data_IF_245168592259
#
_entry.id   IF_245168592259
#
_cell.length_a   1.000
_cell.length_b   1.000
_cell.length_c   1.000
_cell.angle_alpha   90.00
_cell.angle_beta   90.00
_cell.angle_gamma   90.00
#
_symmetry.space_group_name_H-M   'P 1'
#
loop_
_entity.id
_entity.type
_entity.pdbx_description
1 polymer ?
#
# COMPACT_ATOMS: atom_id res chain seq x y z
N UNK A 1 13.77 -16.49 12.89
CA UNK A 1 14.80 -15.70 11.48
C UNK A 1 14.89 -14.23 12.13
N UNK A 2 13.71 -13.49 12.67
CA UNK A 2 13.90 -11.82 13.46
C UNK A 2 13.53 -11.50 14.30
N UNK A 3 13.57 -13.15 15.07
CA UNK A 3 13.98 -12.81 16.62
C UNK A 3 12.89 -12.32 17.63
N UNK A 4 13.43 -11.78 18.55
CA UNK A 4 12.82 -10.25 19.22
C UNK A 4 12.33 -9.20 18.10
N UNK A 5 12.77 -8.99 16.89
CA UNK A 5 12.81 -7.60 16.22
C UNK A 5 11.77 -7.95 15.15
N UNK A 6 11.14 -9.23 15.76
CA UNK A 6 9.47 -9.81 14.88
C UNK A 6 8.43 -9.19 15.44
N UNK A 7 6.95 -8.90 15.56
CA UNK A 7 6.08 -8.78 16.51
C UNK A 7 4.72 -9.17 15.16
N UNK A 8 3.74 -9.40 15.45
CA UNK A 8 2.44 -9.49 14.85
C UNK A 8 1.77 -7.91 15.67
N UNK A 9 1.02 -7.52 15.10
CA UNK A 9 0.66 -6.13 14.82
C UNK A 9 -1.17 -6.36 14.58
N UNK A 10 -1.45 -5.59 15.76
CA UNK A 10 -3.18 -5.99 16.11
C UNK A 10 -3.31 -5.28 14.53
N UNK A 11 -4.40 -5.83 14.09
CA UNK A 11 -5.41 -5.35 12.59
C UNK A 11 -5.77 -3.56 12.55
N UNK A 12 -6.42 -3.44 14.40
CA UNK A 12 -6.46 -2.37 14.39
C UNK A 12 -5.52 -0.88 15.00
N UNK A 13 -4.70 -1.30 14.33
CA UNK A 13 -3.50 -0.46 14.45
C UNK A 13 -3.13 -0.05 12.81
N UNK A 14 -4.06 -0.47 11.70
CA UNK A 14 -4.04 0.15 10.69
C UNK A 14 -5.19 0.22 9.50
N UNK A 15 -6.25 -0.80 10.35
CA UNK A 15 -7.66 -1.21 9.82
C UNK A 15 -8.38 -0.45 10.69
N UNK A 16 -10.06 0.02 10.10
CA UNK A 16 -11.07 -0.06 11.55
C UNK A 16 -12.30 -0.72 10.91
N UNK A 17 -12.67 -1.56 11.32
CA UNK A 17 -14.12 -2.16 11.28
C UNK A 17 -15.06 -0.59 10.58
N UNK A 18 -16.05 -1.19 10.49
CA UNK A 18 -17.45 0.12 9.83
C UNK A 18 -17.94 0.01 10.90
N UNK A 19 -18.36 1.35 11.52
CA UNK A 19 -18.75 1.63 12.88
C UNK A 19 -17.82 2.01 14.03
N UNK A 20 -16.96 1.63 13.69
CA UNK A 20 -15.86 1.80 14.90
C UNK A 20 -15.89 3.07 15.30
N UNK A 21 -15.74 3.70 16.28
CA UNK A 21 -15.45 4.80 16.90
C UNK A 21 -13.70 4.92 17.23
N UNK A 22 -13.67 6.14 17.60
CA UNK A 22 -12.11 6.68 17.81
C UNK A 22 -12.17 5.67 19.93
N UNK A 23 -10.77 5.49 19.87
CA UNK A 23 -11.22 5.26 21.41
C UNK A 23 -11.39 6.02 21.99
N UNK A 24 -11.70 6.44 23.43
CA UNK A 24 -12.07 7.06 24.32
C UNK A 24 -10.38 7.63 25.09
N UNK A 25 -10.22 8.80 25.20
CA UNK A 25 -9.22 9.94 25.93
C UNK A 25 -9.35 9.00 27.20
N UNK A 26 -7.65 8.14 26.80
CA UNK A 26 -7.21 7.41 28.10
C UNK A 26 -6.98 6.26 28.03
N UNK A 27 -7.74 5.82 26.98
CA UNK A 27 -8.10 4.20 26.60
C UNK A 27 -6.48 3.22 26.42
N UNK A 28 -6.25 2.77 27.11
CA UNK A 28 -5.51 1.55 26.56
C UNK A 28 -4.76 1.96 25.66
N UNK A 29 -3.88 1.77 25.39
CA UNK A 29 -2.85 1.55 23.68
C UNK A 29 -2.04 0.38 23.90
N UNK A 30 -1.98 -0.74 24.03
CA UNK A 30 -1.15 -1.74 24.35
C UNK A 30 -0.87 -2.04 23.20
N UNK A 31 -1.79 -2.46 21.81
CA UNK A 31 -1.38 -2.82 20.85
C UNK A 31 -0.42 -1.89 19.78
N UNK A 32 -0.60 -0.73 20.62
CA UNK A 32 0.60 0.24 20.07
C UNK A 32 1.90 0.32 20.73
N UNK A 33 1.86 0.13 21.92
CA UNK A 33 3.06 -0.85 23.06
C UNK A 33 4.08 -2.07 22.70
N UNK A 34 3.09 -2.79 22.14
CA UNK A 34 3.12 -4.41 22.22
C UNK A 34 4.61 -3.70 20.65
N UNK A 35 4.48 -3.01 20.09
CA UNK A 35 5.23 -2.98 18.69
C UNK A 35 6.53 -2.04 19.28
N UNK A 36 6.88 -1.55 20.63
CA UNK A 36 8.21 -1.42 20.71
C UNK A 36 9.27 -2.02 20.50
N UNK A 37 10.21 -1.39 19.96
CA UNK A 37 11.53 -2.50 19.93
C UNK A 37 11.52 -3.26 18.15
N UNK A 38 9.79 -3.32 17.98
CA UNK A 38 9.55 -4.34 16.53
C UNK A 38 10.76 -3.45 15.50
N UNK A 39 11.41 -4.30 14.54
CA UNK A 39 11.94 -3.46 12.97
C UNK A 39 11.10 -4.18 12.10
N UNK A 40 10.03 -5.36 12.39
CA UNK A 40 9.01 -5.64 11.18
C UNK A 40 7.90 -5.78 12.22
N UNK A 41 6.76 -6.06 11.50
CA UNK A 41 5.41 -5.81 12.14
C UNK A 41 4.57 -6.62 11.43
N UNK A 42 4.00 -7.41 11.42
CA UNK A 42 2.65 -8.08 10.24
C UNK A 42 1.24 -8.19 10.98
N UNK A 43 0.87 -7.96 9.91
CA UNK A 43 -1.13 -8.41 10.31
C UNK A 43 -2.00 -9.25 9.33
N UNK A 44 -2.21 -10.55 10.00
CA UNK A 44 -2.77 -11.36 9.03
C UNK A 44 -4.66 -10.68 8.54
N UNK A 45 -5.07 -10.60 7.62
CA UNK A 45 -6.70 -10.69 7.80
C UNK A 45 -7.10 -9.48 7.42
N UNK A 46 -7.12 -8.31 6.82
CA UNK A 46 -8.50 -8.03 7.02
C UNK A 46 -9.68 -8.53 6.30
N UNK A 47 -10.98 -8.36 6.87
CA UNK A 47 -12.31 -8.56 7.30
C UNK A 47 -12.68 -7.75 5.60
N UNK A 48 -13.66 -8.00 4.59
CA UNK A 48 -14.85 -7.36 3.81
C UNK A 48 -15.42 -6.17 4.56
N UNK A 49 -15.24 -4.93 4.07
CA UNK A 49 -15.93 -3.63 4.54
C UNK A 49 -14.84 -3.02 5.26
N UNK A 50 -13.72 -3.28 5.79
CA UNK A 50 -12.76 -2.79 6.36
C UNK A 50 -12.02 -1.89 5.90
N UNK A 51 -11.89 -0.46 6.57
CA UNK A 51 -11.24 1.09 5.46
C UNK A 51 -9.87 0.72 6.47
N UNK A 52 -9.02 1.22 5.89
CA UNK A 52 -7.77 2.04 6.44
C UNK A 52 -7.63 3.06 7.70
N UNK A 53 -7.56 2.83 8.31
CA UNK A 53 -6.87 3.59 9.19
C UNK A 53 -5.88 4.73 9.54
N UNK A 54 -6.24 5.66 8.08
CA UNK A 54 -5.24 6.84 7.97
C UNK A 54 -4.44 7.55 8.99
N UNK A 55 -5.04 7.91 10.38
CA UNK A 55 -4.84 8.59 11.24
C UNK A 55 -3.67 7.83 12.10
N UNK A 56 -4.03 6.53 12.25
CA UNK A 56 -3.16 5.63 12.57
C UNK A 56 -1.82 5.15 11.57
N UNK A 57 -2.07 5.12 10.52
CA UNK A 57 -0.89 4.33 9.24
C UNK A 57 -0.29 5.81 9.31
N UNK A 58 -0.26 6.97 9.35
CA UNK A 58 0.21 8.17 8.88
C UNK A 58 1.06 8.59 10.11
N UNK A 59 0.41 8.38 11.70
CA UNK A 59 1.21 8.78 13.10
C UNK A 59 2.73 7.71 12.79
N UNK A 60 2.08 6.30 12.52
CA UNK A 60 3.28 5.23 12.63
C UNK A 60 4.00 5.40 11.40
N UNK A 61 4.17 5.98 10.30
CA UNK A 61 5.07 6.17 9.03
C UNK A 61 5.65 7.80 9.60
N UNK A 62 5.29 7.91 9.94
CA UNK A 62 5.30 10.08 10.14
C UNK A 62 6.80 10.34 10.84
N UNK A 63 7.50 9.31 11.69
CA UNK A 63 8.34 8.93 12.09
C UNK A 63 8.10 10.29 13.57
N UNK A 64 6.88 9.87 14.15
CA UNK A 64 7.13 11.19 15.58
C UNK A 64 7.19 9.99 16.25
N UNK A 65 7.39 10.90 17.67
CA UNK A 65 7.03 9.89 18.98
C UNK A 65 5.61 9.82 19.12
N UNK A 66 5.38 8.86 19.56
CA UNK A 66 3.71 8.39 20.09
C UNK A 66 4.15 8.03 22.21
N UNK A 67 2.67 8.11 22.54
CA UNK A 67 2.88 7.86 23.91
C UNK A 67 1.49 6.67 24.46
N UNK A 68 2.29 5.78 24.38
CA UNK A 68 1.39 4.34 24.52
C UNK A 68 1.56 3.31 25.90
N UNK A 69 0.55 2.76 26.37
CA UNK A 69 0.79 2.22 27.74
C UNK A 69 0.06 0.54 27.54
N UNK A 70 0.99 -0.15 28.33
CA UNK A 70 0.32 -1.73 28.43
C UNK A 70 -0.82 -1.60 29.16
N UNK A 71 -1.74 -2.72 29.50
CA UNK A 71 -2.67 -2.39 30.58
C UNK A 71 -2.23 -2.62 31.75
N UNK A 72 -2.94 -1.54 32.96
CA UNK A 72 -1.65 -1.39 34.50
C UNK A 72 -0.13 -0.66 34.26
N UNK A 73 -0.06 -0.31 33.14
CA UNK A 73 1.34 0.37 33.14
C UNK A 73 1.56 1.29 32.86
N UNK A 74 2.08 2.44 33.74
CA UNK A 74 3.05 3.79 33.15
C UNK A 74 2.50 3.76 31.71
N UNK A 75 2.56 5.39 31.06
CA UNK A 75 3.04 5.84 29.72
C UNK A 75 4.37 5.47 29.53
N UNK A 76 4.62 5.16 28.16
CA UNK A 76 6.49 4.57 28.00
C UNK A 76 6.06 6.12 26.32
N UNK A 77 6.68 6.14 26.08
CA UNK A 77 7.12 7.24 24.97
C UNK A 77 8.40 6.88 23.86
N UNK A 78 7.84 6.41 22.88
CA UNK A 78 8.85 5.84 21.71
C UNK A 78 8.52 6.29 20.41
N UNK A 79 9.53 6.30 19.63
CA UNK A 79 9.12 6.24 18.06
C UNK A 79 8.93 4.80 17.64
N UNK A 80 8.04 5.26 16.39
CA UNK A 80 8.00 3.36 15.69
C UNK A 80 9.40 3.04 14.76
N UNK A 81 9.64 2.42 14.65
CA UNK A 81 10.98 2.54 13.94
C UNK A 81 10.59 0.97 12.71
N UNK A 82 9.67 0.36 13.06
CA UNK A 82 9.40 -0.85 12.32
C UNK A 82 8.87 -0.69 10.65
N UNK A 83 9.09 -1.68 9.42
CA UNK A 83 8.24 -2.05 8.57
C UNK A 83 7.14 -2.62 8.82
N UNK A 84 5.65 -2.06 7.76
CA UNK A 84 4.41 -3.32 8.81
C UNK A 84 4.37 -3.31 7.13
N UNK A 85 3.40 -4.57 7.41
CA UNK A 85 3.09 -5.37 6.15
C UNK A 85 1.68 -6.33 6.67
N UNK A 86 0.80 -5.82 5.92
CA UNK A 86 -0.78 -6.42 5.77
C UNK A 86 -0.90 -7.23 4.90
N UNK A 87 -1.14 -8.58 4.97
CA UNK A 87 -0.94 -9.55 4.78
C UNK A 87 -2.86 -10.33 4.08
N UNK A 88 -3.56 -10.29 3.36
CA UNK A 88 -4.75 -10.09 3.11
C UNK A 88 -5.55 -10.51 1.78
N UNK A 89 -6.23 -11.36 1.00
CA UNK A 89 -7.29 -11.77 0.56
C UNK A 89 -8.42 -10.60 -0.02
N UNK A 90 -8.58 -9.68 0.93
CA UNK A 90 -9.46 -8.32 1.31
C UNK A 90 -8.90 -6.95 0.98
N UNK A 91 -9.10 -6.45 -0.01
CA UNK A 91 -8.35 -4.99 0.09
C UNK A 91 -9.41 -4.30 0.52
N UNK A 92 -9.01 -3.73 1.82
CA UNK A 92 -9.30 -2.92 3.27
C UNK A 92 -9.53 -1.30 2.03
N UNK A 93 -11.07 -0.75 2.43
CA UNK A 93 -11.44 0.39 1.50
C UNK A 93 -10.44 1.40 1.76
N UNK A 94 -9.94 2.39 0.78
CA UNK A 94 -9.73 3.67 1.20
C UNK A 94 -10.75 4.82 1.08
N UNK A 95 -10.75 5.17 2.39
CA UNK A 95 -11.63 6.64 2.99
C UNK A 95 -11.44 7.55 1.47
N UNK A 96 -12.99 7.95 1.07
CA UNK A 96 -12.87 9.39 -0.07
C UNK A 96 -12.23 10.34 -0.22
N UNK A 97 -11.31 10.81 1.41
CA UNK A 97 -10.66 12.03 1.98
C UNK A 97 -9.19 11.63 0.97
N UNK A 98 -9.38 10.61 0.65
CA UNK A 98 -7.49 10.02 1.11
C UNK A 98 -6.73 10.13 -0.72
N UNK A 99 -8.21 9.62 -1.80
CA UNK A 99 -7.47 9.40 -3.02
C UNK A 99 -6.66 10.20 -3.51
N UNK A 100 -5.98 11.59 -3.20
CA UNK A 100 -6.07 12.65 -3.87
C UNK A 100 -4.59 13.44 -2.94
N UNK A 101 -3.90 12.64 -1.44
CA UNK A 101 -2.81 13.06 -1.32
C UNK A 101 -1.60 12.31 -1.01
N UNK A 102 -0.16 13.48 -1.68
CA UNK A 102 0.69 12.88 -2.08
C UNK A 102 1.72 12.13 -0.78
N UNK A 103 1.18 12.66 0.21
CA UNK A 103 1.91 11.89 1.81
C UNK A 103 1.18 9.72 1.78
N UNK A 104 0.23 9.97 1.00
CA UNK A 104 -0.24 8.57 0.95
C UNK A 104 -0.08 7.35 0.09
N UNK A 105 0.94 7.61 -1.03
CA UNK A 105 1.23 7.23 -2.24
C UNK A 105 2.76 6.54 -1.75
N UNK A 106 3.30 7.51 -0.49
CA UNK A 106 4.60 7.09 -0.16
C UNK A 106 4.20 6.19 0.86
N UNK A 107 3.19 5.86 1.44
CA UNK A 107 3.07 5.27 2.69
C UNK A 107 2.73 3.87 2.51
N UNK A 108 1.74 3.58 1.24
CA UNK A 108 0.85 2.84 1.32
C UNK A 108 0.82 1.96 -0.05
N UNK A 109 2.11 0.46 -0.20
CA UNK A 109 2.58 -0.11 -0.97
C UNK A 109 1.40 -1.23 -1.54
N UNK A 110 1.33 -1.59 -2.29
CA UNK A 110 0.33 -2.70 -3.10
C UNK A 110 1.08 -3.80 -3.64
N UNK A 111 1.61 -5.24 -2.81
CA UNK A 111 2.52 -6.11 -4.08
C UNK A 111 1.14 -7.12 -4.17
N UNK A 112 0.47 -7.22 -5.55
CA UNK A 112 -0.20 -8.45 -5.64
C UNK A 112 0.76 -10.01 -5.78
N UNK A 113 0.13 -10.57 -5.19
CA UNK A 113 0.53 -12.13 -5.99
C UNK A 113 -0.28 -12.86 -6.09
N UNK A 114 -0.98 -13.13 -7.74
CA UNK A 114 -1.82 -13.44 -8.69
C UNK A 114 -1.75 -14.98 -8.89
N UNK A 115 -0.01 -15.88 -8.79
CA UNK A 115 -0.35 -16.89 -8.89
C UNK A 115 -0.84 -18.13 -7.66
N UNK A 116 -1.58 -18.78 -8.20
CA UNK A 116 -1.84 -19.93 -7.05
C UNK A 116 -1.40 -21.21 -7.24
N UNK A 117 -0.53 -21.54 -6.46
CA UNK A 117 0.09 -22.81 -6.15
C UNK A 117 -0.61 -23.79 -5.97
N UNK A 118 -0.48 -24.66 -7.08
CA UNK A 118 -1.28 -26.40 -6.52
C UNK A 118 -1.17 -27.24 -6.68
N UNK A 119 -1.57 -28.41 -6.31
CA UNK A 119 -0.75 -29.88 -6.69
C UNK A 119 -0.91 -30.20 -8.04
N UNK A 120 -0.62 -31.28 -8.31
CA UNK A 120 -0.76 -31.81 -9.44
C UNK A 120 -1.96 -32.26 -10.11
N UNK A 121 -3.03 -32.76 -9.49
CA UNK A 121 -4.45 -33.18 -9.53
C UNK A 121 -5.37 -31.56 -9.84
N UNK A 122 -5.01 -31.04 -9.47
CA UNK A 122 -5.52 -29.11 -9.15
C UNK A 122 -5.35 -28.61 -10.16
N UNK A 123 -3.92 -28.64 -10.70
CA UNK A 123 -3.54 -28.17 -11.68
C UNK A 123 -3.87 -28.01 -13.70
N UNK A 124 -4.01 -26.63 -13.69
CA UNK A 124 -5.36 -26.29 -15.17
C UNK A 124 -4.00 -25.71 -15.99
N UNK A 125 -3.46 -26.01 -16.95
CA UNK A 125 -2.55 -25.26 -17.74
C UNK A 125 -3.52 -24.10 -18.81
N UNK A 126 -4.93 -24.41 -18.64
CA UNK A 126 -5.68 -23.14 -19.76
C UNK A 126 -5.28 -21.87 -18.18
N UNK A 127 -5.18 -21.98 -16.94
CA UNK A 127 -5.14 -21.19 -15.52
C UNK A 127 -3.77 -20.21 -16.27
N UNK A 128 -3.59 -19.17 -16.57
CA UNK A 128 -2.32 -18.32 -16.26
C UNK A 128 -2.15 -18.26 -15.19
N UNK A 129 -2.68 -18.29 -14.07
CA UNK A 129 -1.93 -17.87 -12.71
C UNK A 129 -1.83 -19.42 -11.76
N UNK A 130 -1.99 -20.25 -12.43
CA UNK A 130 -1.63 -21.93 -11.73
C UNK A 130 -0.05 -21.98 -11.79
N UNK A 131 0.47 -22.34 -10.88
CA UNK A 131 1.58 -22.75 -10.67
C UNK A 131 1.78 -24.11 -9.65
N UNK A 132 2.75 -25.20 -9.96
CA UNK A 132 3.03 -26.67 -9.44
C UNK A 132 3.54 -25.80 -7.74
N UNK A 133 2.71 -26.33 -6.88
CA UNK A 133 3.18 -26.17 -5.28
C UNK A 133 4.15 -26.89 -5.08
N UNK A 134 5.42 -25.93 -4.24
CA UNK A 134 6.45 -26.77 -3.74
C UNK A 134 6.44 -27.32 -2.73
N UNK A 135 6.36 -28.46 -2.69
CA UNK A 135 6.04 -28.97 -1.52
C UNK A 135 7.52 -29.02 -0.19
N UNK A 136 8.28 -29.17 -0.90
CA UNK A 136 9.61 -29.16 0.07
C UNK A 136 10.30 -27.58 0.42
N UNK A 137 9.05 -26.89 -0.26
CA UNK A 137 9.73 -25.06 -0.08
C UNK A 137 9.92 -24.67 1.83
N UNK A 138 8.93 -25.18 2.29
CA UNK A 138 8.54 -24.73 3.36
C UNK A 138 9.94 -24.97 4.55
N UNK A 139 10.36 -26.34 4.60
CA UNK A 139 11.75 -27.11 5.19
C UNK A 139 12.87 -26.86 4.48
N UNK A 140 12.82 -26.18 3.16
CA UNK A 140 14.21 -25.59 2.47
C UNK A 140 13.61 -24.20 3.28
N UNK A 141 12.94 -23.10 3.13
CA UNK A 141 13.11 -22.01 4.08
C UNK A 141 13.79 -21.86 5.56
N UNK A 142 13.23 -22.93 6.13
CA UNK A 142 14.07 -23.20 7.39
C UNK A 142 15.34 -24.03 7.68
N UNK A 143 15.84 -24.41 6.49
CA UNK A 143 17.39 -24.96 6.65
C UNK A 143 18.41 -23.34 7.18
N UNK A 144 19.16 -24.14 7.59
CA UNK A 144 20.15 -22.73 8.42
C UNK A 144 21.37 -21.82 6.86
N UNK A 145 21.51 -22.53 6.00
CA UNK A 145 22.21 -21.98 4.82
C UNK A 145 20.98 -21.31 4.21
N UNK A 146 19.76 -21.27 4.00
CA UNK A 146 18.77 -20.66 3.31
C UNK A 146 18.57 -19.27 4.34
N UNK A 147 18.38 -19.64 5.45
CA UNK A 147 18.69 -18.68 6.43
C UNK A 147 19.77 -17.61 6.55
N UNK A 148 20.89 -18.10 6.08
CA UNK A 148 22.26 -17.23 6.20
C UNK A 148 22.26 -16.62 4.84
N UNK A 149 21.58 -17.02 3.68
CA UNK A 149 21.80 -16.50 2.16
C UNK A 149 20.69 -15.29 2.59
N UNK A 150 19.30 -15.84 3.01
CA UNK A 150 18.48 -14.53 3.24
C UNK A 150 18.85 -13.47 4.62
N UNK A 151 20.08 -13.50 4.87
CA UNK A 151 20.33 -12.69 6.24
C UNK A 151 21.36 -11.70 5.17
N UNK A 152 21.96 -12.07 4.26
CA UNK A 152 22.96 -11.72 3.27
C UNK A 152 21.98 -11.12 2.66
N UNK A 153 20.85 -11.08 1.52
CA UNK A 153 20.12 -10.60 0.95
C UNK A 153 19.91 -9.36 1.83
N UNK A 154 19.47 -9.57 2.93
CA UNK A 154 19.07 -8.25 4.00
C UNK A 154 19.72 -7.55 4.03
N UNK A 155 21.23 -7.87 4.47
CA UNK A 155 22.28 -6.93 4.58
C UNK A 155 22.63 -6.50 3.03
N UNK A 156 22.66 -7.12 1.71
CA UNK A 156 23.25 -6.21 1.01
C UNK A 156 21.80 -5.08 0.24
N UNK A 157 20.44 -5.82 0.39
CA UNK A 157 19.45 -4.67 0.58
C UNK A 157 19.98 -3.44 1.43
N UNK A 158 19.92 -3.47 2.83
CA UNK A 158 19.67 -2.36 3.69
C UNK A 158 21.03 -1.47 3.04
N UNK A 159 22.20 -1.67 2.99
CA UNK A 159 23.29 -1.32 1.77
C UNK A 159 22.52 -0.15 0.50
N UNK A 160 22.42 -1.05 0.01
CA UNK A 160 21.91 -0.54 -1.54
C UNK A 160 20.95 0.66 -1.00
N UNK A 161 20.02 0.32 -0.02
CA UNK A 161 19.07 1.37 0.33
C UNK A 161 19.29 2.88 0.94
N UNK A 162 20.84 2.80 1.94
CA UNK A 162 21.55 3.92 2.50
C UNK A 162 22.21 4.44 1.39
N UNK A 163 22.89 3.70 0.62
CA UNK A 163 23.70 4.57 -0.44
C UNK A 163 22.67 5.17 -1.71
N UNK A 164 21.20 4.75 -1.74
CA UNK A 164 20.51 5.38 -2.33
C UNK A 164 19.12 5.20 -2.02
N UNK A 165 18.80 6.19 -1.59
CA UNK A 165 17.62 6.53 -1.00
C UNK A 165 16.25 6.65 -1.50
N UNK A 166 16.62 6.71 -3.29
CA UNK A 166 15.36 7.02 -4.13
C UNK A 166 15.16 5.34 -4.32
N UNK A 167 15.75 4.00 -4.19
CA UNK A 167 15.19 2.73 -4.37
C UNK A 167 14.27 2.66 -3.19
N UNK A 168 13.88 3.31 -2.16
CA UNK A 168 12.84 3.69 -2.01
C UNK A 168 11.21 4.11 -2.56
N UNK A 169 11.56 5.14 -3.95
CA UNK A 169 10.50 5.66 -4.45
C UNK A 169 10.10 4.85 -5.96
N UNK A 170 10.92 3.76 -6.38
CA UNK A 170 11.26 3.08 -7.79
C UNK A 170 10.64 1.93 -7.72
N UNK A 171 9.44 1.72 -7.10
CA UNK A 171 8.56 0.40 -7.25
C UNK A 171 8.96 -0.08 -8.71
N UNK A 172 8.35 -1.29 -9.08
CA UNK A 172 8.69 -2.47 -10.29
C UNK A 172 7.03 -1.64 -11.00
N UNK A 173 6.99 -1.59 -12.06
CA UNK A 173 5.66 -1.07 -12.80
C UNK A 173 4.21 -1.61 -11.98
N UNK A 174 4.18 -2.79 -11.90
CA UNK A 174 3.18 -4.12 -11.64
C UNK A 174 3.31 -3.19 -10.28
N UNK A 175 3.91 -3.21 -9.24
CA UNK A 175 3.18 -2.59 -7.89
C UNK A 175 3.08 -1.11 -7.83
N UNK A 176 3.68 -0.62 -8.83
CA UNK A 176 2.99 1.21 -8.99
C UNK A 176 1.74 1.22 -8.97
N UNK A 177 1.55 0.29 -10.20
CA UNK A 177 -0.06 -0.30 -11.27
C UNK A 177 -1.30 -0.73 -10.01
N UNK A 178 -0.69 -1.37 -9.05
CA UNK A 178 -1.81 -2.62 -8.08
C UNK A 178 -1.96 -1.31 -7.23
N UNK A 179 -0.52 -0.28 -6.59
CA UNK A 179 -1.20 0.33 -5.75
C UNK A 179 -2.10 1.45 -5.85
N UNK A 180 -1.59 2.20 -7.41
CA UNK A 180 -2.86 3.20 -7.82
C UNK A 180 -4.07 3.17 -8.31
N UNK A 181 -4.27 1.49 -8.89
CA UNK A 181 -5.22 1.09 -8.66
C UNK A 181 -6.10 0.74 -7.23
N UNK A 182 -6.03 0.59 -5.96
CA UNK A 182 -6.48 0.43 -5.42
C UNK A 182 -6.44 1.50 -4.33
N UNK A 183 -6.03 2.03 -4.77
CA UNK A 183 -6.19 4.10 -4.64
C UNK A 183 -7.19 4.60 -5.29
N UNK A 184 -7.49 4.50 -6.56
CA UNK A 184 -8.14 4.91 -7.54
C UNK A 184 -9.41 4.51 -6.92
N UNK A 185 -9.69 3.27 -6.22
CA UNK A 185 -11.57 2.74 -5.86
C UNK A 185 -11.80 3.01 -4.50
N UNK A 186 -10.94 4.31 -4.25
CA UNK A 186 -11.35 5.26 -2.83
C UNK A 186 -12.33 6.28 -3.14
N UNK A 187 -11.76 6.84 -4.83
CA UNK A 187 -11.72 8.17 -5.58
C UNK A 187 -12.90 8.24 -5.95
N UNK A 188 -14.94 7.88 -5.23
CA UNK A 188 -16.01 7.65 -5.43
C UNK A 188 -16.20 8.72 -6.67
N UNK A 189 -15.69 10.00 -6.27
CA UNK A 189 -16.14 11.32 -7.62
C UNK A 189 -15.21 10.83 -8.80
N UNK A 190 -13.85 10.57 -8.71
CA UNK A 190 -13.48 10.06 -10.05
C UNK A 190 -14.47 9.13 -11.19
N UNK A 191 -14.78 8.02 -10.22
CA UNK A 191 -15.37 6.75 -10.02
C UNK A 191 -16.91 7.12 -10.84
N UNK A 192 -18.05 8.45 -10.52
CA UNK A 192 -18.83 8.69 -11.07
C UNK A 192 -18.75 9.39 -12.07
N UNK A 193 -17.68 9.93 -12.31
CA UNK A 193 -17.84 10.91 -13.37
C UNK A 193 -16.89 9.99 -14.87
N UNK A 194 -16.34 9.21 -14.51
CA UNK A 194 -15.75 8.10 -15.82
C UNK A 194 -17.15 7.10 -15.39
N UNK A 195 -18.03 6.79 -14.81
CA UNK A 195 -19.44 5.71 -14.97
C UNK A 195 -20.60 6.04 -15.39
N UNK A 196 -20.80 7.04 -14.35
CA UNK A 196 -21.97 7.31 -14.97
C UNK A 196 -22.64 8.72 -15.75
N UNK A 197 -21.72 9.64 -16.03
CA UNK A 197 -22.57 11.09 -16.36
C UNK A 197 -21.74 11.75 -16.93
N UNK A 198 -20.21 11.07 -17.99
CA UNK A 198 -19.71 12.25 -18.35
C UNK A 198 -19.57 11.98 -20.01
N UNK A 199 -20.24 12.35 -21.27
CA UNK A 199 -20.01 12.32 -22.15
C UNK A 199 -18.61 13.17 -22.75
N UNK A 200 -17.39 12.37 -23.15
CA UNK A 200 -16.17 13.12 -23.39
C UNK A 200 -16.59 13.53 -24.44
N UNK A 201 -16.40 15.00 -25.35
CA UNK A 201 -16.54 16.28 -26.36
C UNK A 201 -15.38 15.38 -26.88
N UNK A 202 -15.35 14.41 -28.36
CA UNK A 202 -14.25 13.83 -28.92
C UNK A 202 -13.49 15.12 -28.92
N UNK A 203 -11.77 14.64 -28.93
CA UNK A 203 -10.41 15.88 -29.09
C UNK A 203 -10.62 16.78 -30.21
N UNK A 204 -11.15 17.92 -30.12
CA UNK A 204 -11.49 18.42 -31.68
C UNK A 204 -9.89 18.76 -32.32
N UNK A 205 -9.44 18.07 -33.43
CA UNK A 205 -8.46 18.81 -33.81
C UNK A 205 -8.61 20.22 -33.99
N UNK A 206 -7.37 21.01 -34.22
CA UNK A 206 -7.83 22.45 -34.25
C UNK A 206 -8.16 22.22 -36.18
N UNK A 207 -9.36 22.55 -36.30
CA UNK A 207 -9.63 22.55 -37.57
C UNK A 207 -8.91 24.22 -38.28
N UNK A 208 -7.41 24.29 -38.48
CA UNK A 208 -7.38 25.52 -39.29
C UNK A 208 -7.64 25.44 -40.30
N UNK A 209 -9.19 26.36 -40.28
CA UNK A 209 -9.54 26.51 -41.79
C UNK A 209 -10.41 28.13 -41.64
N UNK A 210 -9.57 28.90 -42.57
CA UNK A 210 -10.66 30.34 -42.98
C UNK A 210 -10.29 31.32 -42.32
N UNK A 211 -9.42 31.97 -42.13
CA UNK A 211 -9.07 33.30 -42.27
C UNK A 211 -9.55 33.79 -43.38
N UNK A 212 -10.15 34.64 -43.85
CA UNK A 212 -10.95 35.36 -45.84
C UNK A 212 -9.53 36.63 -45.97
N UNK A 213 -8.94 36.12 -47.13
CA UNK A 213 -7.45 36.82 -47.25
C UNK A 213 -8.08 38.41 -47.80
N UNK A 214 -7.59 39.45 -47.50
CA UNK A 214 -7.93 41.06 -47.99
C UNK A 214 -7.58 40.74 -49.49
N UNK A 215 -8.40 41.11 -50.46
CA UNK A 215 -8.10 41.73 -51.75
C UNK A 215 -9.29 43.37 -51.52
N UNK A 216 -7.98 44.30 -51.74
CA UNK A 216 -8.35 45.48 -53.21
C UNK A 216 -9.46 46.17 -52.46
N UNK A 217 -9.12 47.75 -51.83
CA UNK A 217 -9.06 48.82 -52.26
C UNK A 217 -8.01 49.70 -52.58
N UNK A 218 -8.21 49.97 -53.94
CA UNK A 218 -7.15 51.20 -54.68
C UNK A 218 -7.59 52.26 -54.37
N UNK A 219 -6.51 53.34 -54.56
CA UNK A 219 -6.90 54.88 -54.19
C UNK A 219 -7.20 55.64 -55.78
N UNK A 220 -7.69 56.49 -54.76
CA UNK A 220 -7.96 57.93 -55.95
C UNK A 220 -9.62 58.17 -56.39
N UNK A 221 -10.17 59.66 -56.21
CA UNK A 221 -9.90 60.70 -56.19
C UNK A 221 -10.51 61.60 -54.83
#
# INVERSE_FOLDING_TARGET
MLGEYYGVMSKNAVVKAPGQHPPFEGAATGYLAELQGNRVAVTDETSPGERVDLGSVLMMTGGGKITSRLLFQNNVSFRFIHTRFIQTNYDPKIPPTLAKQPNIDRCLIVVCFSNEYVSENKFDETNPNHRHVDIGLKDQMESLAVREEFLTFLVQGSRAWYEDPTVSRNHPPAVQEASIAWLRRGDKLQIFLQSEHCEHDAPTTPNNAKRPDPLGLTPSA
#
